data_IF_065518980379
#
_entry.id   IF_065518980379
#
_cell.length_a   1.000
_cell.length_b   1.000
_cell.length_c   1.000
_cell.angle_alpha   90.00
_cell.angle_beta   90.00
_cell.angle_gamma   90.00
#
_symmetry.space_group_name_H-M   'P 1'
#
loop_
_entity.id
_entity.type
_entity.pdbx_description
1 polymer ?
#
# COMPACT_ATOMS: atom_id res chain seq x y z
N UNK A 1 3.95 35.96 -28.68
CA UNK A 1 3.60 34.67 -28.26
C UNK A 1 2.44 34.42 -27.76
N UNK A 2 0.79 34.12 -27.61
CA UNK A 2 -0.29 34.05 -27.64
C UNK A 2 -0.30 32.59 -26.75
N UNK A 3 -0.03 32.33 -25.40
CA UNK A 3 -0.73 30.91 -25.05
C UNK A 3 -2.14 30.49 -25.24
N UNK A 4 -2.08 29.02 -25.91
CA UNK A 4 -3.52 28.76 -25.87
C UNK A 4 -4.27 28.77 -24.46
N UNK A 5 -5.58 29.75 -24.54
CA UNK A 5 -6.41 29.33 -23.09
C UNK A 5 -7.08 28.42 -23.57
N UNK A 6 -6.98 27.11 -22.40
CA UNK A 6 -7.74 25.39 -22.66
C UNK A 6 -8.92 25.95 -22.31
N UNK A 7 -10.10 26.54 -23.29
CA UNK A 7 -11.32 27.29 -22.61
C UNK A 7 -12.33 25.43 -22.28
N UNK A 8 -12.46 25.31 -21.32
CA UNK A 8 -13.20 24.60 -20.59
C UNK A 8 -14.79 24.65 -20.53
N UNK A 9 -15.69 24.44 -21.84
CA UNK A 9 -17.22 24.30 -21.77
C UNK A 9 -17.53 23.62 -20.38
N UNK A 10 -18.82 24.02 -20.13
CA UNK A 10 -19.33 23.63 -18.68
C UNK A 10 -19.31 22.01 -18.80
N UNK A 11 -19.79 21.28 -20.24
CA UNK A 11 -19.80 19.43 -20.06
C UNK A 11 -18.15 19.20 -19.92
N UNK A 12 -17.16 19.61 -20.26
CA UNK A 12 -15.97 19.42 -20.44
C UNK A 12 -14.92 19.20 -19.13
N UNK A 13 -15.53 20.55 -18.42
CA UNK A 13 -15.31 21.26 -17.25
C UNK A 13 -15.74 20.19 -16.18
N UNK A 14 -16.92 19.17 -16.26
CA UNK A 14 -17.89 18.55 -15.92
C UNK A 14 -17.08 17.05 -15.54
N UNK A 15 -16.76 16.88 -16.56
CA UNK A 15 -16.07 15.33 -16.99
C UNK A 15 -14.25 15.23 -16.17
N UNK A 16 -13.62 16.83 -16.32
CA UNK A 16 -12.34 16.70 -15.80
C UNK A 16 -12.21 16.49 -14.08
N UNK A 17 -13.75 17.23 -13.47
CA UNK A 17 -13.76 17.05 -12.08
C UNK A 17 -14.30 15.71 -11.46
N UNK A 18 -15.17 14.84 -12.64
CA UNK A 18 -15.83 13.65 -12.24
C UNK A 18 -14.18 12.88 -12.41
N UNK A 19 -13.48 12.96 -13.59
CA UNK A 19 -12.12 12.41 -13.23
C UNK A 19 -11.76 12.51 -12.17
N UNK A 20 -11.09 13.55 -11.95
CA UNK A 20 -10.29 13.99 -10.46
C UNK A 20 -11.52 13.19 -9.37
N UNK A 21 -12.47 13.65 -9.00
CA UNK A 21 -13.20 13.04 -8.17
C UNK A 21 -13.09 11.63 -7.87
N UNK A 22 -13.68 10.63 -9.06
CA UNK A 22 -13.47 9.06 -9.16
C UNK A 22 -12.10 8.59 -9.12
N UNK A 23 -10.86 9.02 -9.52
CA UNK A 23 -9.59 9.27 -9.17
C UNK A 23 -9.54 9.31 -7.62
N UNK A 24 -9.36 10.23 -7.31
CA UNK A 24 -9.38 10.46 -5.70
C UNK A 24 -10.14 9.53 -5.01
N UNK A 25 -11.19 9.17 -5.69
CA UNK A 25 -12.53 8.22 -4.61
C UNK A 25 -11.49 6.76 -5.02
N UNK A 26 -10.71 6.51 -6.12
CA UNK A 26 -10.52 5.10 -6.06
C UNK A 26 -9.03 4.63 -5.15
N UNK A 27 -8.32 5.98 -5.33
CA UNK A 27 -7.00 5.61 -4.80
C UNK A 27 -7.55 5.73 -2.92
N UNK A 28 -8.16 6.54 -2.77
CA UNK A 28 -9.07 6.56 -1.24
C UNK A 28 -9.59 5.09 -0.44
N UNK A 29 -10.26 5.21 -1.46
CA UNK A 29 -11.18 3.36 -1.37
C UNK A 29 -10.35 1.76 -1.43
N UNK A 30 -8.93 2.26 -2.00
CA UNK A 30 -8.37 1.28 -2.69
C UNK A 30 -7.00 1.31 -2.11
N UNK A 31 -6.13 2.37 -0.91
CA UNK A 31 -4.86 2.81 -0.49
C UNK A 31 -4.08 1.77 -0.39
N UNK A 32 -4.85 0.94 0.47
CA UNK A 32 -4.25 -0.35 1.47
C UNK A 32 -4.03 -1.65 0.36
N UNK A 33 -4.86 -1.84 -0.84
CA UNK A 33 -4.66 -2.90 -1.56
C UNK A 33 -3.97 -2.40 -2.58
N UNK A 34 -3.90 -1.57 -3.30
CA UNK A 34 -2.56 -0.95 -3.92
C UNK A 34 -1.56 -1.05 -3.17
N UNK A 35 -1.13 -0.09 -2.36
CA UNK A 35 0.27 -0.58 -1.81
C UNK A 35 0.32 -1.97 -1.49
N UNK A 36 -0.14 -3.01 -1.23
CA UNK A 36 -0.11 -4.18 -0.83
C UNK A 36 0.44 -4.86 -2.11
N UNK A 37 -0.27 -4.48 -3.49
CA UNK A 37 -0.31 -4.83 -4.70
C UNK A 37 1.03 -4.61 -5.11
N UNK A 38 1.04 -3.59 -5.02
CA UNK A 38 2.50 -2.54 -5.74
C UNK A 38 3.95 -2.88 -4.95
N UNK A 39 3.99 -3.04 -3.64
CA UNK A 39 4.72 -3.68 -2.76
C UNK A 39 5.25 -4.94 -3.50
N UNK A 40 3.81 -5.88 -3.41
CA UNK A 40 4.05 -7.18 -4.31
C UNK A 40 4.36 -7.42 -5.94
N UNK A 41 3.90 -6.66 -6.95
CA UNK A 41 4.51 -6.25 -8.26
C UNK A 41 5.60 -5.66 -8.36
N UNK A 42 6.59 -4.31 -7.42
CA UNK A 42 7.53 -3.55 -7.51
C UNK A 42 8.78 -4.63 -7.14
N UNK A 43 8.72 -5.53 -6.41
CA UNK A 43 9.45 -6.22 -5.48
C UNK A 43 9.66 -6.24 -4.46
N UNK A 44 9.00 -6.98 -3.63
CA UNK A 44 10.04 -8.35 -3.18
C UNK A 44 8.57 -8.85 -2.91
N UNK A 45 9.00 -10.42 -2.79
CA UNK A 45 8.56 -11.37 -1.78
C UNK A 45 9.49 -11.61 -0.47
N UNK A 46 8.83 -10.18 0.07
CA UNK A 46 9.58 -10.10 2.02
C UNK A 46 8.34 -11.58 2.32
N UNK A 47 9.64 -13.01 1.73
CA UNK A 47 9.19 -14.05 2.95
C UNK A 47 9.88 -13.84 4.45
N UNK A 48 9.48 -12.63 5.01
CA UNK A 48 10.40 -11.94 5.96
C UNK A 48 9.30 -11.60 7.41
N UNK A 49 8.19 -11.53 7.08
CA UNK A 49 7.09 -10.48 7.58
C UNK A 49 6.20 -11.63 8.61
N UNK A 50 6.19 -13.06 7.17
CA UNK A 50 5.24 -14.10 7.95
C UNK A 50 5.94 -15.07 8.93
N UNK A 51 6.81 -14.95 9.03
CA UNK A 51 7.73 -15.73 10.13
C UNK A 51 8.10 -14.33 11.30
N UNK A 52 7.53 -13.51 11.71
CA UNK A 52 7.45 -12.38 12.21
C UNK A 52 7.23 -12.44 13.99
N UNK A 53 8.14 -13.59 14.72
CA UNK A 53 8.35 -13.81 16.28
C UNK A 53 7.82 -15.21 16.94
N UNK A 54 8.79 -15.87 16.39
CA UNK A 54 8.73 -17.06 17.00
C UNK A 54 9.46 -16.42 18.48
N UNK A 55 9.15 -16.24 19.14
CA UNK A 55 9.89 -15.84 21.46
C UNK A 55 10.14 -17.27 20.89
N UNK A 56 11.81 -17.38 21.03
CA UNK A 56 12.34 -18.61 21.54
C UNK A 56 12.94 -17.94 22.87
N UNK A 57 11.73 -17.98 23.53
CA UNK A 57 12.33 -17.94 25.31
C UNK A 57 13.30 -18.39 25.92
N UNK A 58 14.64 -18.62 25.44
CA UNK A 58 15.32 -19.65 25.70
C UNK A 58 15.70 -20.37 27.52
N UNK A 59 14.42 -20.84 27.69
CA UNK A 59 14.31 -21.69 29.09
C UNK A 59 15.78 -22.78 29.26
N UNK A 60 16.46 -22.05 29.78
CA UNK A 60 17.75 -23.20 30.06
C UNK A 60 17.00 -24.33 30.82
N UNK A 61 16.64 -25.32 30.08
CA UNK A 61 16.48 -26.45 30.57
C UNK A 61 17.89 -26.76 31.76
N UNK A 62 17.45 -26.77 33.28
CA UNK A 62 18.27 -26.84 34.14
C UNK A 62 17.71 -28.48 34.08
N UNK A 63 18.70 -29.12 33.48
CA UNK A 63 18.75 -31.29 33.29
C UNK A 63 19.09 -30.99 35.32
N UNK A 64 18.38 -32.16 35.62
CA UNK A 64 18.41 -32.40 36.54
C UNK A 64 19.94 -33.06 37.02
N UNK A 65 20.45 -33.19 37.77
CA UNK A 65 21.68 -34.18 38.33
C UNK A 65 21.08 -34.32 39.68
N UNK A 66 20.51 -35.04 39.87
CA UNK A 66 20.03 -36.33 40.90
C UNK A 66 21.52 -36.85 41.32
N UNK A 67 22.35 -36.74 42.21
CA UNK A 67 23.48 -37.16 43.03
C UNK A 67 23.79 -37.10 44.16
#
# INVERSE_FOLDING_TARGET
MKLPFLYFDPGTGALIVQLVVAGAASVALFYKRISIKVKSLFGKKEEQDLMGNIDIEDNKTNDGDNK
#
